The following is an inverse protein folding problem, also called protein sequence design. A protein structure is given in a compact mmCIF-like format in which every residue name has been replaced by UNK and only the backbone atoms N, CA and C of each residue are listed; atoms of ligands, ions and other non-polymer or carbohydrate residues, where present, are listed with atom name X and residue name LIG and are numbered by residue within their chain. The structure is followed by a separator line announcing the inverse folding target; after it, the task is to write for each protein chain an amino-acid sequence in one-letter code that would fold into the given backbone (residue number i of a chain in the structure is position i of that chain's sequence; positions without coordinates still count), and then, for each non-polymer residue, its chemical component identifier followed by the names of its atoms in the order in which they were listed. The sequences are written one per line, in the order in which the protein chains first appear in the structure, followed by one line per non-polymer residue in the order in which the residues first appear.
data_IF_040991818655
#
_entry.id   IF_040991818655
#
_cell.length_a   1.000
_cell.length_b   1.000
_cell.length_c   1.000
_cell.angle_alpha   90.00
_cell.angle_beta   90.00
_cell.angle_gamma   90.00
#
_symmetry.space_group_name_H-M   'P 1'
#
loop_
_entity.id
_entity.type
_entity.pdbx_description
1 polymer ?
#
# COMPACT_ATOMS: atom_id res chain seq x y z
N UNK A 1 19.00 -12.88 2.17
CA UNK A 1 17.32 -13.44 2.80
C UNK A 1 16.19 -13.52 2.32
N UNK A 2 15.29 -13.85 1.93
CA UNK A 2 14.11 -13.73 0.87
C UNK A 2 13.04 -13.13 2.39
N UNK A 3 12.44 -11.91 1.46
CA UNK A 3 11.63 -10.79 2.34
C UNK A 3 10.06 -11.74 1.81
N UNK A 4 9.95 -12.60 2.55
CA UNK A 4 8.64 -13.45 2.93
C UNK A 4 7.30 -12.07 2.94
N UNK A 5 7.69 -10.76 2.90
CA UNK A 5 7.17 -9.56 3.51
C UNK A 5 5.95 -9.22 2.06
N UNK A 6 5.13 -8.48 2.61
CA UNK A 6 4.48 -7.04 1.48
C UNK A 6 5.14 -6.79 0.42
N UNK A 7 4.84 -6.49 -1.03
CA UNK A 7 5.73 -6.19 -1.98
C UNK A 7 6.21 -4.15 -1.73
N UNK A 8 5.75 -3.73 -0.70
CA UNK A 8 6.14 -2.19 -0.17
C UNK A 8 7.25 -2.41 0.76
N UNK A 9 7.96 -3.86 1.41
CA UNK A 9 8.76 -4.29 1.79
C UNK A 9 8.72 -3.38 3.96
N UNK A 10 10.39 -3.40 4.02
CA UNK A 10 10.39 -2.62 5.41
C UNK A 10 9.45 -1.43 5.63
N UNK A 11 9.22 -0.74 6.87
CA UNK A 11 8.85 -0.03 7.62
C UNK A 11 7.27 0.66 6.33
N UNK A 12 6.60 0.08 6.26
CA UNK A 12 5.58 0.20 5.53
C UNK A 12 4.43 -0.12 6.54
N UNK A 13 3.02 0.47 6.00
CA UNK A 13 1.92 -0.36 6.81
C UNK A 13 0.73 -0.45 5.43
N UNK A 14 0.25 -1.45 6.22
CA UNK A 14 -1.01 -2.30 5.27
C UNK A 14 -2.02 -2.41 6.02
N UNK A 15 -3.16 -2.09 5.81
CA UNK A 15 -4.70 -2.17 6.31
C UNK A 15 -5.29 -2.77 5.35
N UNK A 16 -6.13 -3.83 5.17
CA UNK A 16 -6.96 -4.44 4.63
C UNK A 16 -8.39 -4.84 5.63
N UNK A 17 -9.31 -4.76 4.51
CA UNK A 17 -10.77 -4.77 4.88
C UNK A 17 -11.37 -5.45 4.40
N UNK A 18 -12.49 -6.23 4.69
CA UNK A 18 -13.64 -7.13 3.45
C UNK A 18 -14.48 -7.08 4.38
N UNK A 19 -15.29 -7.06 3.26
CA UNK A 19 -16.88 -7.08 3.80
C UNK A 19 -17.69 -8.15 2.50
N UNK A 20 -18.22 -9.55 2.85
CA UNK A 20 -18.91 -10.31 2.04
C UNK A 20 -20.58 -9.59 2.07
N UNK A 21 -21.32 -9.56 1.29
CA UNK A 21 -22.76 -9.89 1.61
C UNK A 21 -23.41 -11.06 0.55
N UNK A 22 -24.26 -11.03 1.10
CA UNK A 22 -25.33 -12.50 0.86
C UNK A 22 -26.86 -12.01 0.46
N UNK A 23 -27.39 -10.88 -0.21
CA UNK A 23 -28.91 -10.04 -0.25
C UNK A 23 -30.12 -11.40 -0.61
N UNK A 24 -29.39 -12.39 -0.90
CA UNK A 24 -30.47 -13.44 -1.98
C UNK A 24 -30.00 -14.23 -2.16
N UNK A 25 -30.54 -15.71 -2.38
CA UNK A 25 -30.20 -16.81 -2.77
C UNK A 25 -29.08 -16.88 -4.18
N UNK A 26 -28.06 -17.41 -4.24
CA UNK A 26 -26.82 -16.75 -5.66
C UNK A 26 -26.84 -16.07 -5.95
N UNK A 27 -26.76 -14.49 -4.72
CA UNK A 27 -25.84 -13.12 -5.15
C UNK A 27 -24.62 -13.04 -4.12
N UNK A 28 -23.76 -12.61 -4.18
CA UNK A 28 -23.03 -12.31 -3.55
C UNK A 28 -22.30 -11.01 -3.85
N UNK A 29 -21.92 -10.00 -2.66
CA UNK A 29 -21.29 -9.10 -3.37
C UNK A 29 -20.33 -9.21 -2.21
N UNK A 30 -19.15 -8.86 -2.74
CA UNK A 30 -18.01 -8.62 -1.69
C UNK A 30 -17.23 -7.26 -2.25
N UNK A 31 -17.19 -6.54 -0.99
CA UNK A 31 -16.81 -4.89 -0.71
C UNK A 31 -15.54 -4.99 -0.29
N UNK A 32 -13.77 -4.68 -0.55
CA UNK A 32 -12.50 -4.58 0.14
C UNK A 32 -11.81 -3.27 -0.67
N UNK A 33 -11.34 -2.98 0.91
CA UNK A 33 -10.52 -1.72 0.80
C UNK A 33 -9.10 -2.01 1.19
N UNK A 34 -7.81 -1.95 0.70
CA UNK A 34 -6.43 -1.69 1.04
C UNK A 34 -5.84 -0.36 1.41
N UNK A 35 -5.10 -0.22 2.09
CA UNK A 35 -4.33 1.19 2.02
C UNK A 35 -2.70 0.83 1.97
N UNK A 36 -2.23 0.93 1.35
CA UNK A 36 -0.81 0.33 1.98
C UNK A 36 -0.05 1.64 1.72
N UNK A 37 1.08 1.99 2.83
CA UNK A 37 1.19 3.28 2.89
C UNK A 37 3.04 2.68 2.95
N UNK A 38 3.83 3.07 2.53
CA UNK A 38 5.35 3.29 2.93
C UNK A 38 6.04 4.24 3.07
N UNK A 39 6.67 4.10 4.28
CA UNK A 39 7.34 5.29 4.87
C UNK A 39 8.63 5.30 4.47
N UNK A 40 9.40 6.44 4.79
CA UNK A 40 11.50 6.22 4.47
C UNK A 40 11.95 5.74 5.39
N UNK A 41 12.37 4.20 5.07
CA UNK A 41 13.05 3.57 5.76
C UNK A 41 14.92 3.98 6.34
N UNK A 42 15.35 4.90 5.29
CA UNK A 42 16.42 5.48 5.62
C UNK A 42 16.12 6.42 6.83
N UNK A 43 15.45 7.11 7.18
CA UNK A 43 15.51 8.01 7.97
C UNK A 43 15.03 6.85 9.70
N UNK A 44 14.38 6.00 9.60
CA UNK A 44 14.64 4.95 10.38
C UNK A 44 15.63 4.35 10.98
N UNK A 45 16.13 3.91 9.83
CA UNK A 45 17.52 2.68 10.06
C UNK A 45 18.64 3.79 10.20
N UNK A 46 18.77 5.58 10.31
CA UNK A 46 19.60 5.67 10.49
C UNK A 46 19.73 6.44 11.82
N UNK A 47 18.06 6.34 12.79
CA UNK A 47 17.80 6.79 13.97
C UNK A 47 18.40 4.97 14.73
N UNK A 48 18.16 3.96 14.41
CA UNK A 48 18.68 2.94 15.60
C UNK A 48 20.10 3.13 14.99
N UNK A 49 20.88 3.79 14.36
CA UNK A 49 22.56 3.40 14.39
C UNK A 49 22.76 4.55 15.28
N UNK A 50 22.73 5.38 14.88
CA UNK A 50 22.63 6.96 15.82
C UNK A 50 22.77 6.54 17.53
N UNK A 51 21.54 6.03 18.11
CA UNK A 51 21.04 5.80 19.07
C UNK A 51 22.28 4.67 18.72
N UNK A 52 22.70 3.63 18.79
CA UNK A 52 23.21 2.40 18.90
C UNK A 52 24.99 2.97 19.26
N UNK A 53 25.39 3.77 18.59
CA UNK A 53 26.64 4.59 18.58
C UNK A 53 26.64 5.42 20.10
N UNK A 54 25.21 6.18 20.14
CA UNK A 54 25.27 6.97 21.18
C UNK A 54 25.32 6.85 22.61
N UNK A 55 24.74 5.69 22.58
CA UNK A 55 24.88 4.30 23.70
C UNK A 55 26.21 3.77 24.12
N UNK A 56 26.99 3.68 22.78
CA UNK A 56 28.68 3.10 23.52
C UNK A 56 29.39 4.25 23.62
N UNK A 57 29.09 5.60 23.11
CA UNK A 57 29.95 6.82 23.59
C UNK A 57 29.44 7.48 25.18
N UNK A 58 28.68 6.58 25.72
CA UNK A 58 27.99 7.38 26.77
C UNK A 58 27.29 8.69 27.31
N UNK A 59 26.96 8.71 26.02
CA UNK A 59 26.05 9.88 25.92
C UNK A 59 24.19 9.63 25.90
N UNK A 60 23.66 9.92 26.31
CA UNK A 60 21.92 9.97 25.76
C UNK A 60 21.36 10.95 25.19
N UNK A 61 21.81 11.07 23.65
CA UNK A 61 20.95 11.87 22.48
C UNK A 61 19.70 12.04 22.66
N UNK A 62 19.10 13.29 22.84
CA UNK A 62 17.77 13.44 23.30
C UNK A 62 17.31 13.74 21.66
N UNK A 63 18.23 13.72 20.86
CA UNK A 63 17.54 14.00 19.18
C UNK A 63 16.55 12.80 18.26
N UNK A 64 15.86 12.14 19.54
CA UNK A 64 14.88 11.05 18.98
C UNK A 64 14.30 11.64 18.41
N UNK A 65 13.85 12.40 17.59
CA UNK A 65 12.11 12.87 16.75
C UNK A 65 11.66 12.17 15.94
N UNK A 66 12.28 11.04 15.37
CA UNK A 66 11.66 10.37 14.39
C UNK A 66 11.22 9.06 15.08
N UNK A 67 10.20 8.91 14.79
CA UNK A 67 9.17 7.84 14.63
C UNK A 67 8.95 6.47 13.89
N UNK A 68 9.13 5.31 13.91
CA UNK A 68 8.98 4.74 12.97
C UNK A 68 7.46 5.25 12.08
N UNK A 69 7.27 4.83 11.04
CA UNK A 69 5.90 5.28 10.48
C UNK A 69 5.71 6.78 10.32
N UNK A 70 7.09 7.44 10.52
CA UNK A 70 7.12 9.03 10.15
C UNK A 70 7.51 9.10 8.35
N UNK A 71 6.86 10.60 7.98
CA UNK A 71 7.18 10.81 6.72
C UNK A 71 7.22 9.40 5.15
N UNK A 72 6.25 9.23 5.06
CA UNK A 72 5.50 8.58 3.66
C UNK A 72 5.63 8.91 2.80
N UNK A 73 6.34 8.54 2.00
CA UNK A 73 7.16 8.21 0.89
C UNK A 73 6.40 7.91 -0.91
N UNK A 74 5.14 6.78 0.07
CA UNK A 74 4.30 6.02 -1.26
C UNK A 74 2.83 5.87 -0.69
N UNK A 75 2.04 5.81 -0.96
CA UNK A 75 0.56 5.58 -0.67
C UNK A 75 -0.51 4.91 -1.54
N UNK A 76 -0.91 4.16 -1.73
CA UNK A 76 -1.25 3.25 -2.53
C UNK A 76 -2.99 3.07 -1.76
N UNK A 77 -4.60 3.55 -2.18
CA UNK A 77 -5.44 3.16 -1.90
C UNK A 77 -6.25 2.14 -2.89
N UNK A 78 -6.61 0.98 -2.68
CA UNK A 78 -7.50 0.43 -3.35
C UNK A 78 -8.91 0.33 -2.55
N UNK A 79 -9.98 0.65 -3.41
CA UNK A 79 -11.32 -0.11 -3.14
C UNK A 79 -11.66 -0.89 -4.29
N UNK A 80 -12.24 -2.23 -4.23
CA UNK A 80 -12.83 -3.03 -4.91
C UNK A 80 -14.21 -3.59 -4.42
N UNK A 81 -14.91 -3.17 -5.32
CA UNK A 81 -16.79 -4.24 -5.43
C UNK A 81 -16.65 -4.98 -6.36
N UNK A 82 -17.24 -6.06 -5.86
CA UNK A 82 -17.45 -7.16 -6.95
C UNK A 82 -18.24 -8.27 -6.50
N UNK A 83 -19.61 -8.09 -7.44
CA UNK A 83 -21.09 -8.86 -7.64
C UNK A 83 -20.75 -9.78 -8.48
N UNK A 84 -21.42 -10.78 -7.69
CA UNK A 84 -21.28 -12.16 -8.45
C UNK A 84 -22.90 -12.98 -8.45
N UNK A 85 -23.76 -13.33 -9.67
CA UNK A 85 -24.99 -13.65 -9.56
C UNK A 85 -25.09 -14.97 -9.85
N UNK A 86 -25.80 -15.79 -10.05
CA UNK A 86 -26.34 -16.91 -10.69
C UNK A 86 -27.33 -16.79 -10.90
N UNK A 87 -27.30 -16.70 -12.41
CA UNK A 87 -28.42 -15.99 -13.15
C UNK A 87 -29.24 -17.35 -13.88
N UNK A 88 -28.70 -18.72 -13.90
CA UNK A 88 -29.09 -19.54 -14.12
C UNK A 88 -28.56 -21.22 -13.20
N UNK A 89 -29.02 -22.03 -12.81
CA UNK A 89 -27.78 -23.38 -12.30
C UNK A 89 -26.70 -23.58 -13.32
N UNK A 90 -25.61 -23.23 -12.68
CA UNK A 90 -24.01 -23.62 -12.46
C UNK A 90 -23.50 -22.22 -14.04
N UNK A 91 -24.47 -21.00 -13.94
CA UNK A 91 -24.13 -19.98 -14.79
C UNK A 91 -24.25 -18.90 -14.14
N UNK A 92 -22.54 -17.85 -14.44
CA UNK A 92 -22.89 -17.16 -13.35
C UNK A 92 -22.20 -15.76 -13.72
N UNK A 93 -22.81 -14.91 -13.79
CA UNK A 93 -22.35 -13.17 -13.84
C UNK A 93 -21.30 -12.96 -12.97
N UNK A 94 -20.25 -12.21 -13.68
CA UNK A 94 -19.59 -11.60 -12.66
C UNK A 94 -19.16 -10.38 -12.69
N UNK A 95 -19.43 -9.07 -11.90
CA UNK A 95 -19.10 -6.83 -12.41
C UNK A 95 -18.30 -7.28 -11.17
N UNK A 96 -17.41 -6.61 -11.61
CA UNK A 96 -16.26 -6.01 -10.60
C UNK A 96 -16.14 -4.43 -10.93
N UNK A 97 -16.17 -3.88 -9.73
CA UNK A 97 -14.78 -1.68 -10.41
C UNK A 97 -14.67 -2.21 -9.21
N UNK A 98 -13.07 -1.34 -9.61
CA UNK A 98 -11.89 -1.65 -8.94
C UNK A 98 -11.77 -0.18 -8.94
N UNK A 99 -11.90 0.77 -7.80
CA UNK A 99 -10.75 2.32 -7.68
C UNK A 99 -9.62 1.91 -7.12
N UNK A 100 -8.48 2.64 -8.14
CA UNK A 100 -7.14 2.55 -7.76
C UNK A 100 -6.15 4.29 -7.40
N UNK A 101 -6.11 4.76 -6.39
CA UNK A 101 -4.89 5.27 -6.09
C UNK A 101 -4.00 5.48 -5.59
N UNK A 102 -2.50 5.38 -6.01
CA UNK A 102 -1.49 5.50 -5.96
C UNK A 102 -0.82 7.29 -6.10
N UNK A 103 -0.43 7.14 -5.53
CA UNK A 103 0.41 8.31 -5.49
C UNK A 103 1.85 8.19 -4.66
N UNK A 104 2.87 8.89 -4.73
CA UNK A 104 4.35 9.31 -3.75
C UNK A 104 3.99 10.65 -3.11
N UNK A 105 5.09 11.14 -2.57
CA UNK A 105 4.94 12.23 -1.54
C UNK A 105 6.98 12.35 -1.85
N UNK A 106 6.82 13.78 -1.98
CA UNK A 106 7.97 14.38 -2.01
C UNK A 106 8.80 14.45 -0.54
N UNK A 107 10.19 14.25 -0.20
CA UNK A 107 10.81 14.15 0.25
C UNK A 107 12.23 14.93 0.09
N UNK A 108 12.40 15.97 -0.30
CA UNK A 108 13.73 16.31 -1.27
C UNK A 108 14.19 17.48 0.00
N UNK A 109 13.48 17.92 0.56
CA UNK A 109 13.35 19.13 1.49
C UNK A 109 13.38 18.92 2.87
N UNK A 110 13.55 17.31 3.44
CA UNK A 110 13.71 17.12 4.53
C UNK A 110 15.37 17.10 5.07
N UNK A 111 15.48 17.93 6.11
CA UNK A 111 16.83 17.88 6.68
C UNK A 111 17.47 16.96 6.96
N UNK A 112 16.82 15.87 7.71
CA UNK A 112 16.84 14.72 7.76
C UNK A 112 17.65 13.72 7.22
N UNK A 113 16.99 13.95 6.14
CA UNK A 113 17.36 12.96 4.83
C UNK A 113 18.79 13.68 4.36
N UNK A 114 20.25 12.59 4.79
CA UNK A 114 21.62 13.27 4.38
C UNK A 114 21.24 11.72 3.28
N UNK A 115 20.72 11.21 2.28
CA UNK A 115 21.20 10.39 1.34
C UNK A 115 20.36 9.48 0.60
N UNK A 116 20.80 8.52 0.23
CA UNK A 116 19.94 7.47 -1.15
C UNK A 116 18.25 7.32 -1.52
N UNK A 117 17.70 7.64 -0.38
CA UNK A 117 16.34 7.63 -0.30
C UNK A 117 15.88 9.07 -0.61
N UNK A 118 16.45 9.57 -0.77
CA UNK A 118 15.86 11.18 -1.17
C UNK A 118 15.21 10.74 -3.05
N UNK A 119 13.92 11.56 -2.63
CA UNK A 119 13.43 11.14 -4.27
C UNK A 119 12.16 12.14 -4.00
N UNK A 120 11.70 12.90 -5.39
CA UNK A 120 10.35 13.04 -5.45
C UNK A 120 9.37 12.70 -5.49
N UNK A 121 7.68 13.01 -5.74
CA UNK A 121 6.57 12.02 -5.92
C UNK A 121 6.50 11.15 -7.21
N UNK A 122 7.45 11.78 -8.11
CA UNK A 122 7.80 10.93 -9.33
C UNK A 122 7.82 9.80 -9.17
N UNK A 123 9.40 10.16 -8.39
CA UNK A 123 10.47 8.84 -8.41
C UNK A 123 9.59 8.18 -7.63
N UNK A 124 9.15 8.09 -6.37
CA UNK A 124 8.65 6.77 -5.44
C UNK A 124 7.11 6.42 -6.43
N UNK A 125 6.78 6.85 -7.10
CA UNK A 125 5.36 6.19 -7.88
C UNK A 125 6.17 5.40 -9.08
N UNK A 126 6.89 5.45 -9.69
CA UNK A 126 7.86 4.82 -10.65
C UNK A 126 8.30 4.16 -9.87
N UNK A 127 9.18 4.08 -8.83
CA UNK A 127 9.76 2.64 -7.93
C UNK A 127 8.49 1.81 -7.55
N UNK A 128 7.79 2.30 -7.18
CA UNK A 128 6.54 1.42 -6.30
C UNK A 128 5.55 0.95 -7.21
N UNK A 129 5.14 1.52 -8.13
CA UNK A 129 3.78 1.17 -8.84
C UNK A 129 4.31 1.01 -10.76
N UNK A 130 3.48 0.59 -11.28
CA UNK A 130 3.60 0.59 -12.73
C UNK A 130 2.73 1.89 -13.08
N UNK A 131 3.34 2.22 -14.21
CA UNK A 131 2.90 3.70 -14.99
C UNK A 131 1.47 3.46 -15.31
N UNK A 132 0.62 3.12 -15.82
CA UNK A 132 -0.50 2.44 -15.58
C UNK A 132 -1.72 2.56 -14.87
N UNK A 133 -0.99 2.43 -13.40
CA UNK A 133 -2.14 2.64 -12.08
C UNK A 133 -1.47 3.86 -10.84
N UNK A 134 -0.68 4.80 -12.13
CA UNK A 134 -0.14 6.37 -11.28
C UNK A 134 -1.60 6.91 -11.32
N UNK A 135 -1.45 7.54 -9.76
CA UNK A 135 -2.73 8.52 -9.86
C UNK A 135 -4.10 7.68 -9.41
N UNK A 136 -4.89 8.54 -10.10
CA UNK A 136 -6.51 8.13 -9.96
C UNK A 136 -6.78 6.98 -11.20
N UNK A 137 -7.33 5.87 -10.51
CA UNK A 137 -7.67 5.12 -11.81
C UNK A 137 -9.40 3.82 -11.88
N UNK A 138 -9.86 3.93 -12.51
CA UNK A 138 -11.18 3.38 -11.96
C UNK A 138 -11.21 1.99 -13.37
N UNK A 139 -11.50 0.94 -12.61
CA UNK A 139 -11.40 -0.37 -13.59
C UNK A 139 -12.56 -0.90 -13.50
N UNK A 140 -12.86 -1.73 -14.66
CA UNK A 140 -14.38 -2.34 -14.64
C UNK A 140 -14.07 -3.28 -15.11
N UNK A 141 -14.94 -4.73 -14.90
CA UNK A 141 -14.72 -6.30 -15.34
C UNK A 141 -15.83 -6.62 -15.47
N UNK A 142 -16.23 -7.17 -16.29
CA UNK A 142 -17.52 -7.84 -16.36
C UNK A 142 -16.98 -9.69 -17.02
N UNK A 143 -17.62 -10.39 -16.00
CA UNK A 143 -17.25 -11.85 -16.81
C UNK A 143 -18.44 -12.63 -17.09
N UNK A 144 -18.61 -13.92 -17.93
CA UNK A 144 -19.79 -14.66 -17.72
C UNK A 144 -19.53 -15.75 -17.52
N UNK A 145 -19.65 -16.93 -16.70
CA UNK A 145 -18.87 -18.44 -16.79
C UNK A 145 -20.34 -19.26 -16.82
N UNK A 146 -19.65 -20.52 -17.69
CA UNK A 146 -20.48 -21.79 -17.60
C UNK A 146 -19.76 -22.28 -16.73
N UNK A 147 -20.87 -23.51 -15.37
CA UNK A 147 -20.21 -24.58 -15.46
C UNK A 147 -20.45 -25.80 -16.04
N UNK A 148 -20.37 -26.88 -16.56
CA UNK A 148 -20.54 -28.31 -17.30
C UNK A 148 -20.26 -29.40 -15.93
#
# INVERSE_FOLDING_TARGET
SYNLGHYIGDNAQSIYAELTYRPIRGMIIKMSYTNDTKYNSYAYLRRYRTVTEDIRAGGISETLAEKPFDHAIFRNELMRLDGIYEVHPNMYLTLAVEYNNARGFDNTKTDAIKSEDIGDAQYYLDKYMPLYYHGKNITLSASFSFGF
#
